data_IF_694312973201
#
_entry.id   IF_694312973201
#
_cell.length_a   1.000
_cell.length_b   1.000
_cell.length_c   1.000
_cell.angle_alpha   90.00
_cell.angle_beta   90.00
_cell.angle_gamma   90.00
#
_symmetry.space_group_name_H-M   'P 1'
#
loop_
_entity.id
_entity.type
_entity.pdbx_description
1 polymer ?
#
# COMPACT_ATOMS: atom_id res chain seq x y z
N UNK A 1 -10.60 -12.66 -5.56
CA UNK A 1 -10.45 -12.34 -4.02
C UNK A 1 -8.92 -11.37 -3.58
N UNK A 2 -9.08 -10.11 -3.22
CA UNK A 2 -7.43 -10.16 -2.60
C UNK A 2 -7.73 -9.95 -1.07
N UNK A 3 -6.23 -10.42 -0.40
CA UNK A 3 -6.57 -10.75 1.19
C UNK A 3 -6.89 -9.79 2.04
N UNK A 4 -7.25 -9.76 2.93
CA UNK A 4 -7.71 -8.83 3.71
C UNK A 4 -6.46 -8.62 4.94
N UNK A 5 -6.71 -7.48 5.87
CA UNK A 5 -5.38 -7.98 6.90
C UNK A 5 -5.18 -8.62 7.68
N UNK A 6 -6.17 -9.16 8.09
CA UNK A 6 -6.39 -10.72 9.14
C UNK A 6 -5.62 -11.63 8.02
N UNK A 7 -5.57 -12.17 7.18
CA UNK A 7 -5.23 -12.70 6.49
C UNK A 7 -3.42 -12.61 6.37
N UNK A 8 -3.30 -11.35 6.52
CA UNK A 8 -1.46 -10.99 6.21
C UNK A 8 -1.29 -10.76 7.54
N UNK A 9 -1.66 -10.65 8.89
CA UNK A 9 -1.48 -10.59 10.10
C UNK A 9 -0.11 -11.42 10.56
N UNK A 10 0.88 -11.11 11.40
CA UNK A 10 1.85 -12.01 11.62
C UNK A 10 2.92 -12.50 10.52
N UNK A 11 2.94 -11.69 9.52
CA UNK A 11 3.38 -12.28 7.83
C UNK A 11 4.28 -11.02 7.65
N UNK A 12 5.72 -11.17 7.02
CA UNK A 12 6.38 -10.24 6.05
C UNK A 12 5.16 -10.60 5.40
N UNK A 13 5.01 -9.55 4.86
CA UNK A 13 4.54 -9.39 3.11
C UNK A 13 4.73 -8.46 1.99
N UNK A 14 5.39 -9.00 1.02
CA UNK A 14 5.60 -7.97 -0.42
C UNK A 14 4.25 -8.04 -1.48
N UNK A 15 3.77 -6.51 -1.92
CA UNK A 15 3.47 -6.65 -3.08
C UNK A 15 3.67 -5.75 -3.82
N UNK A 16 3.77 -7.21 -5.12
CA UNK A 16 4.39 -6.51 -6.37
C UNK A 16 3.52 -6.80 -7.56
N UNK A 17 3.42 -6.09 -8.49
CA UNK A 17 2.50 -5.96 -9.65
C UNK A 17 2.99 -5.12 -10.96
N UNK A 18 1.73 -5.05 -11.60
CA UNK A 18 1.96 -3.64 -12.86
C UNK A 18 1.75 -2.35 -12.46
N UNK A 19 2.30 -1.27 -13.06
CA UNK A 19 2.03 -0.08 -12.91
C UNK A 19 0.63 -0.31 -12.92
N UNK A 20 -0.18 0.69 -12.42
CA UNK A 20 -1.51 1.00 -12.29
C UNK A 20 -2.40 -0.18 -11.96
N UNK A 21 -1.80 -0.91 -11.44
CA UNK A 21 -2.44 -2.33 -11.11
C UNK A 21 -3.60 -2.03 -10.01
N UNK A 22 -3.06 -0.88 -8.98
CA UNK A 22 -3.45 -0.61 -7.78
C UNK A 22 -3.39 -0.94 -6.59
N UNK A 23 -1.78 -1.03 -6.82
CA UNK A 23 -1.11 -1.85 -5.44
C UNK A 23 -1.43 -0.55 -4.13
N UNK A 24 -0.91 0.53 -4.77
CA UNK A 24 -0.79 1.25 -3.64
C UNK A 24 -2.02 1.84 -2.48
N UNK A 25 -3.49 1.55 -3.95
CA UNK A 25 -4.64 1.32 -3.03
C UNK A 25 -5.28 0.39 -2.67
N UNK A 26 -4.08 -0.67 -2.40
CA UNK A 26 -4.26 -2.12 -2.03
C UNK A 26 -3.76 -1.79 -0.51
N UNK A 27 -2.12 -1.46 -0.41
CA UNK A 27 -1.76 -0.98 0.93
C UNK A 27 -2.33 -0.12 1.45
N UNK A 28 -2.96 1.32 1.23
CA UNK A 28 -3.52 2.08 1.76
C UNK A 28 -5.07 1.81 2.04
N UNK A 29 -5.80 0.42 1.94
CA UNK A 29 -6.45 -0.44 2.33
C UNK A 29 -6.46 -1.21 3.63
N UNK A 30 -5.18 -1.92 3.14
CA UNK A 30 -4.86 -2.50 4.45
C UNK A 30 -4.24 -1.73 5.74
N UNK A 31 -3.06 -0.65 5.26
CA UNK A 31 -3.31 0.32 6.50
C UNK A 31 -4.38 0.94 7.49
N UNK A 32 -5.23 1.09 6.17
CA UNK A 32 -6.59 1.40 6.95
C UNK A 32 -7.31 0.83 7.87
N UNK A 33 -7.30 -1.04 7.42
CA UNK A 33 -7.64 -2.01 8.51
C UNK A 33 -6.86 -1.92 9.51
N UNK A 34 -5.59 -1.95 9.47
CA UNK A 34 -4.55 -2.02 10.52
C UNK A 34 -5.00 -0.57 11.65
N UNK A 35 -4.99 0.97 11.48
CA UNK A 35 -5.34 1.93 11.51
C UNK A 35 -6.85 1.52 12.57
N UNK A 36 -7.70 0.64 12.01
CA UNK A 36 -8.75 0.09 12.93
C UNK A 36 -8.95 -0.44 13.66
N UNK A 37 -7.71 -0.91 13.80
CA UNK A 37 -7.87 -2.54 14.91
C UNK A 37 -6.58 -1.35 16.04
N UNK A 38 -6.28 -0.45 15.74
CA UNK A 38 -5.40 0.04 16.97
C UNK A 38 -4.04 -0.65 16.62
N UNK A 39 -3.57 -1.11 15.53
CA UNK A 39 -2.53 -1.57 15.20
C UNK A 39 -1.30 -0.77 14.67
N UNK A 40 -1.14 0.47 14.73
CA UNK A 40 -0.43 1.47 13.91
C UNK A 40 0.67 1.59 14.05
N UNK A 41 0.61 1.44 15.48
CA UNK A 41 2.36 1.01 15.97
C UNK A 41 3.11 0.02 16.05
N UNK A 42 2.42 -1.05 15.61
CA UNK A 42 3.07 -2.03 15.48
C UNK A 42 2.83 -2.94 14.17
N UNK A 43 2.61 -1.91 12.92
CA UNK A 43 2.74 -2.17 11.49
C UNK A 43 4.11 -1.29 11.49
N UNK A 44 5.32 -1.94 10.38
CA UNK A 44 6.37 -1.36 9.64
C UNK A 44 6.09 -1.41 8.16
N UNK A 45 6.12 -0.07 7.53
CA UNK A 45 6.17 -0.31 5.86
C UNK A 45 7.58 -0.09 5.43
N UNK A 46 7.74 -0.29 4.47
CA UNK A 46 8.92 -0.39 3.90
C UNK A 46 8.26 0.13 2.04
N UNK A 47 8.31 1.36 2.06
CA UNK A 47 7.82 1.81 0.82
C UNK A 47 8.91 1.74 0.06
N UNK A 48 9.00 1.25 -1.35
CA UNK A 48 10.03 1.13 -2.08
C UNK A 48 9.33 1.84 -3.73
N UNK A 49 8.26 2.23 -3.58
CA UNK A 49 7.24 3.00 -4.75
C UNK A 49 8.19 4.40 -5.38
N UNK A 50 8.49 4.67 -6.63
CA UNK A 50 9.75 5.73 -6.60
C UNK A 50 8.43 6.90 -6.56
N UNK A 51 8.42 7.95 -6.22
CA UNK A 51 8.45 9.34 -6.09
C UNK A 51 7.09 9.63 -7.24
N UNK A 52 6.03 10.07 -6.77
CA UNK A 52 4.76 10.08 -8.08
C UNK A 52 5.05 11.38 -9.48
N UNK A 53 5.29 11.25 -10.46
CA UNK A 53 5.33 11.74 -11.59
C UNK A 53 4.14 11.64 -12.32
N UNK A 54 4.87 12.72 -13.48
CA UNK A 54 3.82 12.99 -14.24
C UNK A 54 3.69 12.57 -15.31
N UNK A 55 3.69 11.94 -16.42
CA UNK A 55 4.04 11.53 -18.18
C UNK A 55 3.25 11.83 -18.60
N UNK A 56 3.13 11.92 -19.93
CA UNK A 56 2.00 12.08 -20.90
C UNK A 56 0.55 12.05 -20.27
N UNK A 57 0.16 13.10 -18.94
CA UNK A 57 -1.09 12.73 -18.17
C UNK A 57 -1.73 11.66 -17.53
N UNK A 58 -0.60 11.05 -17.17
CA UNK A 58 -0.49 10.03 -16.50
C UNK A 58 0.39 9.75 -15.19
N UNK A 59 -0.75 9.42 -14.23
CA UNK A 59 0.57 9.50 -12.51
C UNK A 59 1.50 7.96 -12.30
N UNK A 60 2.69 8.15 -12.59
CA UNK A 60 3.31 7.05 -12.26
C UNK A 60 4.23 7.10 -10.81
N UNK A 61 3.85 5.84 -10.11
CA UNK A 61 4.54 5.97 -8.64
C UNK A 61 3.67 6.32 -8.04
N UNK A 62 4.42 6.69 -6.74
CA UNK A 62 3.46 7.53 -5.78
C UNK A 62 3.65 6.44 -4.50
N UNK A 63 3.99 7.04 -3.27
CA UNK A 63 4.42 6.13 -2.23
C UNK A 63 2.78 6.54 -1.61
N UNK A 64 2.65 5.78 0.07
CA UNK A 64 1.59 5.71 0.28
C UNK A 64 1.38 6.59 0.86
N UNK A 65 1.69 7.76 1.38
CA UNK A 65 1.65 8.91 2.30
C UNK A 65 0.53 9.56 1.10
N UNK A 66 0.67 9.39 -0.19
CA UNK A 66 0.32 10.19 -1.24
C UNK A 66 -1.67 9.63 -1.55
N UNK A 67 -1.56 8.72 -0.57
CA UNK A 67 -2.64 7.81 -0.47
C UNK A 67 -3.38 7.55 0.74
N UNK A 68 -3.21 8.35 1.76
CA UNK A 68 -3.45 8.11 2.58
C UNK A 68 -3.54 9.87 3.68
#
# INVERSE_FOLDING_TARGET
MLPDFNHLTNKKTLIIGELGSGREKFLANLVKQAISKGLEESLTIIDLAPELIMLNNLELGGKIHNYT
#
